data_IF_011196876451
#
_entry.id   IF_011196876451
#
_cell.length_a   1.000
_cell.length_b   1.000
_cell.length_c   1.000
_cell.angle_alpha   90.00
_cell.angle_beta   90.00
_cell.angle_gamma   90.00
#
_symmetry.space_group_name_H-M   'P 1'
#
loop_
_entity.id
_entity.type
_entity.pdbx_description
1 polymer ?
#
# COMPACT_ATOMS: atom_id res chain seq x y z
N UNK A 1 11.22 8.52 22.63
CA UNK A 1 10.16 8.33 21.98
C UNK A 1 9.04 8.98 22.33
N UNK A 2 9.08 10.63 21.57
CA UNK A 2 8.08 11.27 22.29
C UNK A 2 6.26 10.78 22.05
N UNK A 3 5.70 11.09 23.06
CA UNK A 3 4.27 10.20 23.42
C UNK A 3 3.45 11.53 21.98
N UNK A 4 2.91 10.58 21.35
CA UNK A 4 2.05 10.98 20.58
C UNK A 4 1.19 11.76 20.86
N UNK A 5 0.46 13.03 20.33
CA UNK A 5 -0.37 14.23 20.94
C UNK A 5 -1.98 13.50 20.77
N UNK A 6 -2.78 14.03 21.84
CA UNK A 6 -4.25 13.55 21.79
C UNK A 6 -4.77 13.59 20.67
N UNK A 7 -4.65 14.48 19.74
CA UNK A 7 -4.77 15.12 18.30
C UNK A 7 -4.45 13.61 17.65
N UNK A 8 -3.30 13.67 17.22
CA UNK A 8 -2.78 12.14 16.22
C UNK A 8 -3.17 10.77 16.45
N UNK A 9 -3.48 10.55 17.85
CA UNK A 9 -3.96 9.75 18.49
C UNK A 9 -5.53 9.65 17.72
N UNK A 10 -6.44 10.39 17.90
CA UNK A 10 -7.97 10.73 18.02
C UNK A 10 -7.92 10.70 15.93
N UNK A 11 -6.61 11.02 15.32
CA UNK A 11 -6.83 10.93 13.92
C UNK A 11 -6.52 9.29 13.25
N UNK A 12 -5.45 8.83 13.77
CA UNK A 12 -5.42 7.40 13.65
C UNK A 12 -6.78 6.63 13.88
N UNK A 13 -7.40 6.85 15.09
CA UNK A 13 -8.49 6.04 15.47
C UNK A 13 -9.29 6.00 14.53
N UNK A 14 -9.49 7.15 14.09
CA UNK A 14 -10.93 7.76 13.05
C UNK A 14 -10.28 7.00 11.41
N UNK A 15 -9.45 6.76 11.01
CA UNK A 15 -8.73 6.82 9.82
C UNK A 15 -8.93 4.60 9.77
N UNK A 16 -8.56 4.66 10.92
CA UNK A 16 -8.87 3.01 11.43
C UNK A 16 -10.49 2.54 11.22
N UNK A 17 -11.34 3.16 11.86
CA UNK A 17 -12.57 3.24 11.82
C UNK A 17 -12.99 3.00 10.52
N UNK A 18 -12.45 4.59 9.56
CA UNK A 18 -12.96 4.60 8.34
C UNK A 18 -12.52 3.16 7.16
N UNK A 19 -11.65 2.58 7.25
CA UNK A 19 -11.03 1.57 7.15
C UNK A 19 -11.56 -0.04 7.62
N UNK A 20 -12.09 0.35 8.49
CA UNK A 20 -12.94 -0.92 9.03
C UNK A 20 -14.30 -0.44 8.30
N UNK A 21 -14.89 0.35 8.48
CA UNK A 21 -16.19 0.48 7.28
C UNK A 21 -15.77 0.19 5.84
N UNK A 22 -14.96 0.49 5.31
CA UNK A 22 -14.66 0.18 4.09
C UNK A 22 -14.19 -1.01 3.58
N UNK A 23 -14.08 -1.97 4.50
CA UNK A 23 -13.76 -3.27 4.59
C UNK A 23 -15.18 -4.15 4.85
N UNK A 24 -16.04 -3.33 5.29
CA UNK A 24 -17.56 -4.04 5.96
C UNK A 24 -18.46 -3.71 4.82
N UNK A 25 -18.43 -2.44 4.21
CA UNK A 25 -19.47 -2.09 3.62
C UNK A 25 -19.76 -1.41 2.48
N UNK A 26 -18.09 -1.16 2.01
CA UNK A 26 -17.59 -0.61 0.87
C UNK A 26 -18.03 1.34 1.55
N UNK A 27 -16.46 2.02 0.79
CA UNK A 27 -16.38 3.60 0.84
C UNK A 27 -17.79 4.15 0.33
N UNK A 28 -18.64 3.80 -0.24
CA UNK A 28 -19.76 4.55 -1.01
C UNK A 28 -20.55 4.39 0.25
N UNK A 29 -20.69 3.49 1.09
CA UNK A 29 -21.48 3.36 2.21
C UNK A 29 -21.16 3.62 3.37
N UNK A 30 -19.82 3.99 3.55
CA UNK A 30 -19.75 4.75 4.82
C UNK A 30 -19.68 6.03 4.88
N UNK A 31 -20.20 6.17 6.46
CA UNK A 31 -20.66 7.36 6.46
C UNK A 31 -19.78 7.91 7.62
N UNK A 32 -19.54 9.58 7.45
CA UNK A 32 -19.08 9.86 9.39
C UNK A 32 -19.96 9.22 10.10
N UNK A 33 -21.03 9.52 10.24
CA UNK A 33 -21.35 8.43 11.71
C UNK A 33 -21.59 7.22 12.02
N UNK A 34 -20.89 6.19 10.77
CA UNK A 34 -21.00 4.65 11.40
C UNK A 34 -19.05 4.90 11.64
N UNK A 35 -18.37 5.76 10.80
CA UNK A 35 -17.11 5.99 11.41
C UNK A 35 -16.86 6.39 12.63
N UNK A 36 -17.57 7.20 13.09
CA UNK A 36 -17.81 7.40 14.21
C UNK A 36 -18.40 6.42 15.29
N UNK A 37 -19.13 5.64 15.13
CA UNK A 37 -20.03 4.81 15.78
C UNK A 37 -18.94 3.69 15.99
N UNK A 38 -17.96 3.33 14.76
CA UNK A 38 -16.92 2.11 14.85
C UNK A 38 -15.52 2.31 15.39
N UNK A 39 -15.48 3.66 15.64
CA UNK A 39 -14.44 4.68 16.81
C UNK A 39 -14.65 4.82 17.85
N UNK A 40 -15.68 4.29 18.28
CA UNK A 40 -16.43 4.64 19.65
C UNK A 40 -16.26 5.94 19.96
N UNK A 41 -16.60 6.70 19.15
CA UNK A 41 -16.37 8.55 19.27
C UNK A 41 -17.81 9.10 19.27
N UNK A 42 -17.91 10.63 19.71
CA UNK A 42 -18.98 11.02 19.31
C UNK A 42 -18.64 11.83 17.86
N UNK A 43 -19.86 11.55 16.60
CA UNK A 43 -20.04 12.01 15.04
C UNK A 43 -19.59 13.67 15.66
N UNK A 44 -19.38 14.83 16.07
CA UNK A 44 -18.51 15.94 16.39
C UNK A 44 -17.15 15.56 16.94
N UNK A 45 -16.53 15.30 17.37
CA UNK A 45 -15.53 14.81 17.26
C UNK A 45 -14.81 14.81 15.52
N UNK A 46 -15.35 13.49 15.29
CA UNK A 46 -14.82 13.35 14.29
C UNK A 46 -14.66 14.67 13.44
N UNK A 47 -15.86 15.59 13.25
CA UNK A 47 -15.93 16.57 12.39
C UNK A 47 -14.72 17.36 12.91
N UNK A 48 -14.78 17.78 14.18
CA UNK A 48 -13.19 18.17 14.82
C UNK A 48 -12.14 18.29 14.15
N UNK A 49 -11.82 16.63 13.50
CA UNK A 49 -10.60 16.39 13.27
C UNK A 49 -10.42 16.02 11.74
N UNK A 50 -11.63 15.86 10.93
CA UNK A 50 -11.86 16.09 9.53
C UNK A 50 -13.00 16.80 8.99
N UNK A 51 -12.65 17.75 8.15
CA UNK A 51 -14.17 18.43 8.04
C UNK A 51 -15.44 17.53 7.36
N UNK A 52 -14.49 16.08 6.42
CA UNK A 52 -15.62 15.22 5.79
C UNK A 52 -15.11 13.70 5.84
N UNK A 53 -15.72 13.00 5.29
CA UNK A 53 -15.45 11.75 4.56
C UNK A 53 -13.85 11.08 3.68
N UNK A 54 -13.62 12.03 2.65
CA UNK A 54 -13.17 12.76 1.76
C UNK A 54 -12.24 12.75 2.61
N UNK A 55 -11.69 13.76 3.32
CA UNK A 55 -10.58 14.18 4.20
C UNK A 55 -9.74 12.74 4.82
N UNK A 56 -10.90 12.10 5.55
CA UNK A 56 -10.19 10.93 6.18
C UNK A 56 -9.99 9.81 4.95
N UNK A 57 -10.23 9.64 3.96
CA UNK A 57 -10.07 8.81 3.21
C UNK A 57 -8.63 9.35 2.44
N UNK A 58 -8.00 10.43 2.12
CA UNK A 58 -7.21 10.74 1.69
C UNK A 58 -5.66 10.84 2.90
N UNK A 59 -6.23 11.17 4.17
CA UNK A 59 -5.30 10.22 5.62
C UNK A 59 -5.17 9.00 5.47
N UNK A 60 -5.99 8.69 5.32
CA UNK A 60 -5.68 6.75 5.32
C UNK A 60 -4.53 6.38 3.91
N UNK A 61 -4.87 6.94 2.69
CA UNK A 61 -4.22 7.06 1.67
C UNK A 61 -2.72 7.47 2.17
N UNK A 62 -2.45 8.61 2.32
CA UNK A 62 -0.85 9.33 2.92
C UNK A 62 -0.44 8.05 4.04
N UNK A 63 -1.32 7.90 4.79
CA UNK A 63 -0.79 6.84 6.09
C UNK A 63 -0.20 5.34 5.77
N UNK A 64 -0.79 5.04 4.38
CA UNK A 64 -0.77 3.97 3.76
C UNK A 64 0.68 3.84 2.47
N UNK A 65 0.77 5.23 2.54
CA UNK A 65 1.69 5.45 1.29
C UNK A 65 3.15 5.33 2.23
N UNK A 66 2.96 6.49 3.25
CA UNK A 66 4.18 6.90 4.54
C UNK A 66 4.74 5.14 5.19
N UNK A 67 3.56 4.70 5.47
CA UNK A 67 4.04 3.37 6.03
C UNK A 67 4.91 2.23 5.10
N UNK A 68 4.54 2.04 3.64
CA UNK A 68 5.08 1.52 2.86
C UNK A 68 6.20 1.71 2.05
N UNK A 69 6.97 3.40 2.25
CA UNK A 69 7.70 3.98 1.72
C UNK A 69 9.06 3.96 3.04
N UNK A 70 8.34 4.10 4.65
CA UNK A 70 9.43 3.71 5.57
C UNK A 70 9.66 2.47 5.99
N UNK A 71 8.89 1.61 5.51
CA UNK A 71 9.74 0.16 5.27
C UNK A 71 10.73 -0.11 4.17
N UNK A 72 10.62 0.51 3.26
CA UNK A 72 11.77 0.15 2.18
C UNK A 72 13.12 1.04 2.65
N UNK A 73 12.91 2.30 2.97
CA UNK A 73 14.17 3.33 2.77
C UNK A 73 15.52 2.94 3.71
N UNK A 74 15.15 1.84 4.75
CA UNK A 74 16.82 0.96 5.53
C UNK A 74 17.48 0.36 4.36
N UNK A 75 16.28 -0.45 3.82
CA UNK A 75 17.28 -0.44 2.17
C UNK A 75 17.57 -0.23 0.86
N UNK A 76 16.85 0.71 0.82
CA UNK A 76 16.80 1.43 -0.46
C UNK A 76 18.31 2.76 -0.20
N UNK A 77 18.21 3.33 1.24
CA UNK A 77 19.69 3.57 1.85
C UNK A 77 20.89 2.85 1.50
N UNK A 78 20.81 1.80 1.75
CA UNK A 78 21.88 0.73 2.36
C UNK A 78 23.11 0.90 0.94
N UNK A 79 24.17 0.29 1.35
CA UNK A 79 24.83 -0.09 0.04
C UNK A 79 24.75 -1.50 -0.63
N UNK A 80 23.95 -1.91 -0.35
CA UNK A 80 23.49 -3.12 -1.19
C UNK A 80 23.66 -2.80 -2.51
N UNK A 81 24.14 -3.80 -3.17
CA UNK A 81 24.11 -4.18 -4.60
C UNK A 81 22.60 -3.62 -5.65
N UNK A 82 22.21 -3.51 -6.43
CA UNK A 82 20.69 -3.32 -6.82
C UNK A 82 20.30 -4.18 -7.07
N UNK A 83 20.71 -5.42 -7.13
CA UNK A 83 19.70 -6.69 -7.19
C UNK A 83 19.15 -6.82 -6.30
N UNK A 84 20.25 -7.13 -5.14
CA UNK A 84 19.64 -6.77 -3.17
C UNK A 84 18.92 -6.17 -2.94
N UNK A 85 18.43 -4.86 -3.81
CA UNK A 85 17.77 -3.84 -3.20
C UNK A 85 16.23 -3.98 -4.12
N UNK A 86 16.41 -4.57 -5.18
CA UNK A 86 15.01 -5.12 -6.16
C UNK A 86 14.60 -6.32 -5.01
N UNK A 87 15.33 -7.30 -4.80
CA UNK A 87 14.78 -8.41 -4.33
C UNK A 87 14.23 -7.84 -2.62
N UNK A 88 15.04 -7.04 -1.91
CA UNK A 88 14.64 -6.49 -0.91
C UNK A 88 13.44 -5.79 -0.93
N UNK A 89 12.91 -4.92 -2.27
CA UNK A 89 11.40 -4.59 -2.66
C UNK A 89 10.61 -5.15 -2.40
N UNK A 90 10.82 -6.32 -3.65
CA UNK A 90 9.63 -7.55 -3.62
C UNK A 90 9.65 -7.88 -2.12
N UNK A 91 10.25 -8.24 -1.48
CA UNK A 91 9.94 -9.38 -0.22
C UNK A 91 9.22 -8.28 0.88
N UNK A 92 9.54 -7.19 0.60
CA UNK A 92 8.68 -5.65 1.44
C UNK A 92 7.15 -5.65 1.34
N UNK A 93 7.23 -5.61 -0.23
CA UNK A 93 5.79 -5.60 -0.75
C UNK A 93 4.74 -6.71 -0.97
N UNK A 94 5.34 -7.90 -0.95
CA UNK A 94 4.73 -9.11 -1.52
C UNK A 94 4.92 -10.15 -0.73
N UNK A 95 5.77 -10.07 0.48
CA UNK A 95 5.96 -10.59 1.38
C UNK A 95 5.41 -11.63 2.40
N UNK A 96 3.99 -11.08 2.32
CA UNK A 96 2.61 -11.31 2.40
C UNK A 96 2.97 -12.93 2.93
N UNK A 97 3.35 -13.23 3.56
CA UNK A 97 3.34 -14.75 4.04
C UNK A 97 2.41 -15.43 4.77
N UNK A 98 2.34 -16.30 5.07
CA UNK A 98 0.87 -16.69 6.18
C UNK A 98 0.34 -15.94 7.23
N UNK A 99 1.65 -15.00 7.72
CA UNK A 99 1.04 -13.90 8.70
C UNK A 99 0.66 -12.76 8.48
N UNK A 100 1.18 -12.35 6.86
CA UNK A 100 0.36 -11.17 6.43
C UNK A 100 -0.52 -10.33 6.78
N UNK A 101 -0.93 -9.16 7.38
CA UNK A 101 -2.11 -8.42 7.75
C UNK A 101 -2.52 -7.84 6.61
N UNK A 102 -3.84 -9.49 6.62
CA UNK A 102 -4.90 -9.41 5.64
C UNK A 102 -6.03 -8.08 5.69
N UNK A 103 -6.08 -6.94 6.48
CA UNK A 103 -6.23 -5.96 6.79
C UNK A 103 -5.57 -4.58 5.48
N UNK A 104 -4.35 -5.31 5.95
CA UNK A 104 -3.69 -4.17 5.34
C UNK A 104 -3.65 -4.01 3.79
N UNK A 105 -3.41 -5.26 3.44
CA UNK A 105 -3.89 -5.74 1.56
C UNK A 105 -5.68 -5.30 1.46
N UNK A 106 -5.95 -5.66 2.13
CA UNK A 106 -7.64 -5.25 1.79
C UNK A 106 -8.00 -3.64 2.04
N UNK A 107 -6.94 -3.08 2.71
CA UNK A 107 -6.91 -1.28 2.79
C UNK A 107 -6.19 -1.49 1.05
N UNK A 108 -5.05 -1.36 0.80
CA UNK A 108 -4.62 -1.18 -0.58
C UNK A 108 -5.62 -1.59 -1.52
N UNK A 109 -6.12 -2.31 -1.99
CA UNK A 109 -7.14 -3.37 -3.07
C UNK A 109 -8.26 -1.89 -2.56
N UNK A 110 -8.94 -1.75 -1.58
CA UNK A 110 -9.94 -0.69 -1.47
C UNK A 110 -9.35 0.43 -2.16
N UNK A 111 -8.47 0.95 -1.50
CA UNK A 111 -7.74 2.08 -1.83
C UNK A 111 -7.45 2.69 -3.17
N UNK A 112 -7.02 1.06 -3.77
CA UNK A 112 -6.70 1.17 -5.69
C UNK A 112 -8.38 1.10 -6.08
N UNK A 113 -9.23 1.23 -5.81
CA UNK A 113 -10.42 0.57 -6.28
C UNK A 113 -11.27 2.87 -6.40
N UNK A 114 -11.04 2.65 -5.58
CA UNK A 114 -11.61 4.61 -5.48
C UNK A 114 -10.98 5.58 -6.14
N UNK A 115 -9.96 4.95 -6.49
CA UNK A 115 -8.76 5.67 -7.57
C UNK A 115 -9.54 5.79 -9.32
N UNK A 116 -10.64 5.33 -9.34
CA UNK A 116 -11.69 5.20 -10.73
C UNK A 116 -12.66 6.34 -10.19
N UNK A 117 -13.41 6.21 -8.91
CA UNK A 117 -14.52 7.41 -8.51
C UNK A 117 -13.51 8.78 -8.29
N UNK A 118 -12.69 8.47 -7.40
CA UNK A 118 -11.76 9.92 -6.13
C UNK A 118 -10.70 10.43 -6.91
N UNK A 119 -11.04 11.17 -7.69
CA UNK A 119 -9.61 12.19 -8.37
C UNK A 119 -8.53 12.61 -7.49
N UNK A 120 -8.87 12.69 -6.51
CA UNK A 120 -7.66 13.43 -5.01
C UNK A 120 -7.00 12.08 -5.30
N UNK A 121 -7.74 10.88 -4.66
CA UNK A 121 -7.27 9.41 -4.62
C UNK A 121 -6.44 9.23 -5.54
N UNK A 122 -6.86 9.03 -6.85
CA UNK A 122 -6.21 8.63 -8.20
C UNK A 122 -4.98 9.97 -8.39
N UNK A 123 -4.90 10.99 -8.03
CA UNK A 123 -3.42 11.70 -8.00
C UNK A 123 -2.84 11.82 -7.02
N UNK A 124 -2.81 10.66 -5.84
CA UNK A 124 -1.95 11.11 -4.70
C UNK A 124 -1.19 9.15 -5.04
N UNK A 125 -2.55 8.55 -5.41
CA UNK A 125 -1.54 6.92 -5.61
C UNK A 125 -0.72 7.12 -6.62
N UNK A 126 -1.20 7.55 -8.14
CA UNK A 126 -0.34 7.68 -9.16
C UNK A 126 1.12 8.48 -8.85
N UNK A 127 1.04 9.52 -8.59
CA UNK A 127 2.24 10.09 -8.26
C UNK A 127 2.88 9.02 -7.59
N UNK A 128 2.68 8.16 -5.95
CA UNK A 128 3.29 7.60 -5.82
C UNK A 128 3.55 6.48 -6.20
N UNK A 129 3.07 5.98 -7.32
CA UNK A 129 3.56 4.76 -8.15
C UNK A 129 4.20 5.20 -9.23
N UNK A 130 4.26 6.41 -10.11
CA UNK A 130 5.08 7.13 -10.62
C UNK A 130 6.55 7.30 -9.83
N UNK A 131 6.78 7.48 -8.33
CA UNK A 131 8.15 7.60 -7.58
C UNK A 131 8.70 6.14 -7.62
N UNK A 132 7.37 5.28 -7.27
CA UNK A 132 8.30 3.55 -7.14
C UNK A 132 8.54 3.19 -8.19
N UNK A 133 7.94 3.15 -9.31
CA UNK A 133 8.37 2.85 -11.10
C UNK A 133 9.57 3.75 -11.34
N UNK A 134 10.10 4.93 -11.25
CA UNK A 134 11.22 5.63 -11.58
C UNK A 134 12.38 4.88 -10.63
N UNK A 135 11.70 4.70 -9.00
CA UNK A 135 13.32 4.42 -8.25
C UNK A 135 13.14 2.36 -8.97
N UNK A 136 12.62 1.91 -9.34
CA UNK A 136 12.52 0.82 -9.62
C UNK A 136 13.37 0.28 -10.80
N UNK A 137 12.67 1.27 -11.94
CA UNK A 137 13.70 1.57 -13.34
C UNK A 137 14.99 1.78 -13.34
N UNK A 138 15.20 3.00 -12.60
CA UNK A 138 16.98 2.99 -12.06
C UNK A 138 17.56 2.02 -11.33
N UNK A 139 16.77 1.19 -10.20
CA UNK A 139 17.61 0.09 -9.87
C UNK A 139 17.97 -1.45 -10.92
N UNK A 140 16.85 -1.52 -11.57
CA UNK A 140 17.23 -2.27 -13.18
C UNK A 140 18.21 -2.10 -14.09
N UNK A 141 18.17 -0.58 -14.27
CA UNK A 141 19.54 -0.37 -15.22
C UNK A 141 20.34 0.43 -14.05
N UNK A 142 20.72 -0.04 -12.95
CA UNK A 142 21.93 -0.22 -12.84
C UNK A 142 22.67 -1.47 -12.20
N UNK A 143 21.49 -2.27 -12.07
CA UNK A 143 21.86 -3.83 -12.32
C UNK A 143 22.01 -4.77 -13.50
N UNK A 144 22.32 -3.57 -14.72
CA UNK A 144 22.56 -4.28 -15.77
C UNK A 144 21.39 -4.29 -17.22
N UNK A 145 19.86 -4.85 -16.01
CA UNK A 145 18.82 -5.10 -17.42
C UNK A 145 18.37 -4.58 -18.54
N UNK A 146 18.20 -4.81 -19.59
CA UNK A 146 17.28 -4.60 -20.79
C UNK A 146 16.12 -4.48 -20.32
N UNK A 147 15.40 -3.18 -20.77
CA UNK A 147 14.20 -2.81 -20.52
C UNK A 147 13.87 -2.77 -19.32
N UNK A 148 14.27 -1.57 -18.59
CA UNK A 148 14.50 -1.28 -17.34
C UNK A 148 13.27 -0.53 -16.86
N UNK A 149 12.58 0.22 -18.05
CA UNK A 149 11.15 0.78 -17.96
C UNK A 149 9.96 -0.05 -17.58
N UNK A 150 10.14 -1.02 -18.66
CA UNK A 150 9.12 -2.32 -18.86
C UNK A 150 9.20 -3.14 -17.93
N UNK A 151 9.96 -3.51 -16.66
CA UNK A 151 10.72 -4.46 -15.95
C UNK A 151 10.04 -3.85 -14.53
N UNK A 152 10.18 -2.61 -14.72
CA UNK A 152 9.68 -1.55 -13.34
C UNK A 152 8.04 -1.75 -13.35
N UNK A 153 7.59 -1.54 -14.58
CA UNK A 153 6.11 -1.67 -14.87
C UNK A 153 5.49 -2.99 -14.52
N UNK A 154 6.10 -3.83 -15.25
CA UNK A 154 5.87 -5.57 -14.82
C UNK A 154 5.81 -5.46 -13.35
N UNK A 155 6.36 -5.39 -12.64
CA UNK A 155 6.90 -5.43 -11.57
C UNK A 155 5.61 -5.08 -10.37
N UNK A 156 5.86 -3.76 -10.88
CA UNK A 156 4.25 -3.24 -10.00
C UNK A 156 3.14 -3.73 -10.05
N UNK A 157 2.83 -3.67 -11.52
CA UNK A 157 1.91 -4.59 -12.12
C UNK A 157 1.40 -6.03 -11.38
N UNK A 158 2.71 -6.69 -11.20
CA UNK A 158 2.76 -7.82 -10.36
C UNK A 158 2.28 -8.05 -8.86
N UNK A 159 2.33 -6.66 -8.42
CA UNK A 159 2.71 -6.78 -6.84
C UNK A 159 1.31 -6.13 -6.82
N UNK A 160 0.48 -5.23 -7.57
CA UNK A 160 -0.83 -4.72 -7.60
C UNK A 160 -1.60 -6.19 -7.80
N UNK A 161 -1.50 -6.90 -8.83
CA UNK A 161 -2.38 -8.55 -9.26
C UNK A 161 -2.50 -9.42 -8.31
N UNK A 162 -1.50 -9.39 -7.08
CA UNK A 162 -0.86 -10.33 -6.18
C UNK A 162 -1.82 -9.79 -4.98
N UNK A 163 -1.43 -8.59 -4.59
CA UNK A 163 -2.55 -7.70 -3.52
C UNK A 163 -4.42 -8.29 -4.18
N UNK A 164 -4.87 -8.25 -5.49
CA UNK A 164 -6.19 -8.40 -5.77
C UNK A 164 -6.58 -10.05 -5.51
N UNK A 165 -5.54 -10.84 -6.00
CA UNK A 165 -5.64 -12.00 -5.98
C UNK A 165 -5.96 -12.43 -4.35
N UNK A 166 -4.66 -12.10 -3.54
CA UNK A 166 -5.03 -12.54 -2.33
C UNK A 166 -6.71 -11.82 -1.53
N UNK A 167 -6.64 -10.71 -1.11
CA UNK A 167 -8.23 -9.88 -0.88
C UNK A 167 -8.80 -10.60 -1.47
N UNK A 168 -9.27 -11.69 -2.61
CA UNK A 168 -10.63 -12.23 -3.58
C UNK A 168 -10.44 -13.59 -2.86
N UNK A 169 -9.57 -13.75 -2.29
CA UNK A 169 -9.04 -15.07 -1.97
C UNK A 169 -9.46 -16.63 -2.79
N UNK A 170 -9.12 -16.52 -4.35
CA UNK A 170 -9.02 -17.15 -5.14
C UNK A 170 -8.64 -18.46 -4.85
N UNK A 171 -9.54 -19.65 -5.01
CA UNK A 171 -9.20 -20.96 -4.35
C UNK A 171 -7.90 -21.59 -5.69
N UNK A 172 -6.99 -22.28 -4.89
CA UNK A 172 -6.08 -23.07 -5.91
C UNK A 172 -4.91 -22.07 -6.24
N UNK A 173 -4.81 -20.78 -5.27
CA UNK A 173 -3.68 -20.00 -5.42
C UNK A 173 -3.19 -20.16 -3.95
N UNK A 174 -2.06 -20.38 -3.88
CA UNK A 174 -1.47 -20.55 -2.62
C UNK A 174 -1.00 -19.39 -2.02
N UNK A 175 -1.07 -19.43 -0.58
CA UNK A 175 -0.84 -17.73 0.14
C UNK A 175 0.77 -17.91 -0.27
N UNK A 176 0.83 -17.04 -0.14
CA UNK A 176 2.37 -15.88 0.09
C UNK A 176 3.33 -16.75 -1.56
N UNK A 177 2.46 -17.28 -2.38
CA UNK A 177 2.82 -17.41 -3.78
C UNK A 177 3.55 -16.40 -4.18
N UNK A 178 3.70 -14.93 -4.32
CA UNK A 178 4.29 -13.93 -5.10
C UNK A 178 5.29 -13.67 -4.94
N UNK A 179 5.81 -13.83 -3.38
CA UNK A 179 6.94 -13.56 -3.04
C UNK A 179 8.19 -14.89 -3.62
N UNK A 180 8.12 -15.48 -3.60
CA UNK A 180 8.96 -16.70 -4.11
C UNK A 180 9.22 -16.79 -6.14
N UNK A 181 7.68 -16.65 -6.09
CA UNK A 181 8.18 -15.86 -7.74
C UNK A 181 8.56 -15.08 -8.08
N UNK A 182 8.48 -13.80 -7.67
CA UNK A 182 8.74 -12.79 -8.16
C UNK A 182 10.10 -12.72 -8.03
N UNK A 183 10.80 -13.22 -6.75
CA UNK A 183 12.24 -13.30 -7.22
C UNK A 183 12.94 -14.40 -7.92
N UNK A 184 12.03 -15.11 -8.44
CA UNK A 184 12.57 -16.19 -9.08
C UNK A 184 12.90 -15.30 -10.55
N UNK A 185 11.56 -14.43 -11.32
CA UNK A 185 11.34 -14.01 -11.92
C UNK A 185 12.78 -12.63 -12.07
N UNK A 186 13.18 -12.21 -10.92
CA UNK A 186 14.08 -11.09 -11.17
C UNK A 186 15.25 -12.00 -11.07
N UNK A 187 15.58 -12.61 -10.39
CA UNK A 187 16.99 -13.77 -11.25
C UNK A 187 16.90 -14.42 -12.60
N UNK A 188 15.68 -14.75 -13.52
CA UNK A 188 15.46 -15.01 -14.62
C UNK A 188 16.04 -13.20 -15.80
N UNK A 189 15.49 -12.44 -15.20
CA UNK A 189 15.39 -10.70 -16.23
C UNK A 189 16.74 -9.69 -15.75
N UNK A 190 17.68 -10.62 -14.37
CA UNK A 190 18.50 -9.35 -14.40
C UNK A 190 20.22 -10.09 -14.77
N UNK A 191 20.96 -9.75 -15.44
CA UNK A 191 22.41 -10.58 -16.23
C UNK A 191 23.02 -10.85 -14.84
N UNK A 192 23.94 -12.40 -15.09
CA UNK A 192 25.00 -12.80 -13.92
C UNK A 192 25.69 -11.79 -13.41
#
# INVERSE_FOLDING_TARGET
MGRRSNTDQRRAQIIEALLGEMAAVGYERASVRSVAARAGLAPGLVHYHFHNKEEILLALVDGLIAQAEAGLAPVLDSAAAPARKLAAYVSSRVGLGVSADSEQVRAWVGVIAETMGQSKVRSRVARWLAKDHAQLATLFAQAGAEGAQELAASLLASILGSFSLHAIRVNGIPRGYAEPQLLRWLEAVLPD
#
